data_IF_080116390119
#
_entry.id   IF_080116390119
#
_cell.length_a   1.000
_cell.length_b   1.000
_cell.length_c   1.000
_cell.angle_alpha   90.00
_cell.angle_beta   90.00
_cell.angle_gamma   90.00
#
_symmetry.space_group_name_H-M   'P 1'
#
loop_
_entity.id
_entity.type
_entity.pdbx_description
1 polymer ?
#
# COMPACT_ATOMS: atom_id res chain seq x y z
N UNK A 1 -10.91 -16.39 18.66
CA UNK A 1 -9.46 -16.35 18.36
C UNK A 1 -8.49 -15.27 18.36
N UNK A 2 -7.37 -15.06 18.87
CA UNK A 2 -6.46 -14.11 18.45
C UNK A 2 -5.44 -14.40 17.63
N UNK A 3 -5.69 -13.76 16.23
CA UNK A 3 -4.46 -14.07 15.27
C UNK A 3 -2.76 -13.81 16.08
N UNK A 4 -2.29 -14.79 16.21
CA UNK A 4 -0.53 -14.59 16.74
C UNK A 4 0.05 -14.70 15.22
N UNK A 5 -0.05 -13.20 14.75
CA UNK A 5 1.02 -13.08 13.88
C UNK A 5 2.55 -13.07 14.34
N UNK A 6 3.28 -14.04 13.85
CA UNK A 6 4.66 -14.54 13.67
C UNK A 6 5.67 -13.17 13.99
N UNK A 7 6.15 -12.87 14.98
CA UNK A 7 7.11 -11.24 14.72
C UNK A 7 7.79 -11.67 13.34
N UNK A 8 8.22 -10.12 12.69
CA UNK A 8 8.70 -10.25 11.15
C UNK A 8 9.74 -10.26 11.51
N UNK A 9 10.57 -11.54 10.96
CA UNK A 9 12.26 -11.77 11.02
C UNK A 9 13.34 -10.56 10.37
N UNK A 10 13.01 -9.47 10.63
CA UNK A 10 14.19 -8.41 10.51
C UNK A 10 16.18 -8.99 10.94
N UNK A 11 16.27 -9.90 10.25
CA UNK A 11 17.30 -9.90 10.33
C UNK A 11 18.13 -8.92 10.00
N UNK A 12 18.96 -8.49 10.40
CA UNK A 12 20.57 -7.20 10.58
C UNK A 12 21.72 -8.30 10.26
N UNK A 13 22.12 -8.62 8.99
CA UNK A 13 23.62 -8.81 9.40
C UNK A 13 24.37 -7.91 9.49
N UNK A 14 24.79 -7.80 11.13
CA UNK A 14 25.80 -7.08 11.72
C UNK A 14 25.73 -7.93 13.07
N UNK A 15 27.24 -7.17 13.53
CA UNK A 15 27.89 -8.19 14.64
C UNK A 15 27.54 -8.06 16.08
N UNK A 16 26.87 -9.22 16.58
CA UNK A 16 26.17 -9.46 17.78
C UNK A 16 26.90 -9.31 19.00
N UNK A 17 26.34 -8.35 19.90
CA UNK A 17 26.80 -7.97 21.06
C UNK A 17 25.56 -8.74 22.30
N UNK A 18 26.08 -9.97 22.60
CA UNK A 18 25.49 -10.34 23.72
C UNK A 18 25.33 -9.33 25.25
N UNK A 19 24.15 -9.80 26.00
CA UNK A 19 23.92 -9.18 27.50
C UNK A 19 23.23 -7.93 27.33
N UNK A 20 22.10 -7.99 28.38
CA UNK A 20 21.85 -8.35 29.55
C UNK A 20 20.78 -8.70 30.12
N UNK A 21 19.60 -9.34 30.60
CA UNK A 21 18.82 -9.93 31.30
C UNK A 21 18.64 -8.77 32.58
N UNK A 22 17.51 -8.74 32.72
CA UNK A 22 16.85 -8.70 33.86
C UNK A 22 15.19 -9.05 33.82
N UNK A 23 14.81 -9.44 34.91
CA UNK A 23 13.83 -9.92 35.68
C UNK A 23 13.11 -9.43 36.64
N UNK A 24 12.15 -8.41 36.72
CA UNK A 24 11.63 -8.79 38.08
C UNK A 24 9.86 -8.38 37.96
N UNK A 25 9.22 -9.51 38.33
CA UNK A 25 7.73 -9.91 38.56
C UNK A 25 7.20 -8.88 39.53
N UNK A 26 6.08 -8.20 39.55
CA UNK A 26 5.01 -8.46 40.18
C UNK A 26 3.58 -7.45 39.92
N UNK A 27 2.58 -8.22 40.28
CA UNK A 27 1.02 -6.89 40.18
C UNK A 27 0.56 -7.04 41.43
N UNK A 28 -0.52 -6.20 41.98
CA UNK A 28 -2.12 -5.85 41.44
C UNK A 28 -2.70 -4.97 41.47
N UNK A 29 -3.40 -4.60 41.35
CA UNK A 29 -4.65 -3.34 41.96
C UNK A 29 -5.65 -3.34 40.91
N UNK A 30 -7.01 -3.88 41.74
CA UNK A 30 -8.50 -4.18 40.98
C UNK A 30 -9.26 -3.13 41.39
N UNK A 31 -9.97 -2.82 40.33
CA UNK A 31 -11.43 -2.19 40.57
C UNK A 31 -12.05 -1.90 39.60
N UNK A 32 -12.90 -1.66 38.87
CA UNK A 32 -14.40 -2.08 39.49
C UNK A 32 -15.49 -1.76 38.28
N UNK A 33 -16.53 -1.98 38.29
CA UNK A 33 -17.76 -1.96 37.79
C UNK A 33 -18.32 -0.54 36.69
N UNK A 34 -19.01 -0.65 35.83
CA UNK A 34 -20.49 -0.58 35.65
C UNK A 34 -20.69 -0.25 34.13
N UNK A 35 -21.57 -0.61 34.05
CA UNK A 35 -22.35 -1.16 32.42
C UNK A 35 -23.45 0.50 32.43
N UNK A 36 -23.32 1.12 31.42
CA UNK A 36 -24.64 1.79 30.97
C UNK A 36 -24.60 1.77 29.10
N UNK A 37 -25.84 1.14 29.04
CA UNK A 37 -26.34 1.23 27.88
C UNK A 37 -27.44 2.78 27.61
N UNK A 38 -27.22 3.14 26.22
CA UNK A 38 -28.62 3.81 25.54
C UNK A 38 -28.07 4.03 24.43
N UNK A 39 -29.09 3.51 23.49
CA UNK A 39 -29.53 3.69 22.03
C UNK A 39 -30.59 5.07 21.78
N UNK A 40 -29.61 5.54 20.96
CA UNK A 40 -30.80 6.47 19.97
C UNK A 40 -30.22 6.82 18.84
N UNK A 41 -31.17 6.19 17.86
CA UNK A 41 -31.31 6.53 16.55
C UNK A 41 -32.70 7.23 16.27
N UNK A 42 -32.41 7.95 15.19
CA UNK A 42 -32.95 9.47 14.68
C UNK A 42 -33.45 9.06 13.21
N UNK A 43 -34.62 8.00 13.34
CA UNK A 43 -35.03 7.73 11.62
C UNK A 43 -35.97 9.00 11.11
N UNK A 44 -35.31 9.58 10.05
CA UNK A 44 -35.88 10.95 9.02
C UNK A 44 -36.28 9.74 7.95
N UNK A 45 -37.80 9.48 7.60
CA UNK A 45 -38.41 8.95 6.05
C UNK A 45 -39.08 10.32 6.13
N UNK A 46 -39.22 10.16 4.73
CA UNK A 46 -40.10 10.70 3.89
C UNK A 46 -39.55 12.10 2.65
N UNK A 47 -39.69 11.59 1.79
CA UNK A 47 -39.26 12.86 0.52
C UNK A 47 -39.02 12.09 -0.59
N UNK A 48 -40.11 11.42 -1.16
CA UNK A 48 -40.83 11.69 -2.83
C UNK A 48 -40.60 12.48 -3.83
N UNK A 49 -39.70 12.83 -4.98
CA UNK A 49 -40.41 13.44 -6.17
C UNK A 49 -39.83 12.75 -7.66
N UNK A 50 -40.31 12.28 -7.51
CA UNK A 50 -40.18 11.43 -9.47
C UNK A 50 -40.86 12.78 -10.08
N UNK A 51 -39.67 13.22 -11.04
CA UNK A 51 -39.89 14.36 -12.14
C UNK A 51 -39.48 13.23 -13.77
N UNK A 52 -40.11 12.94 -14.20
CA UNK A 52 -40.13 12.59 -15.65
C UNK A 52 -39.46 13.58 -16.65
N UNK A 53 -38.93 13.17 -18.02
CA UNK A 53 -39.01 13.76 -18.91
C UNK A 53 -37.42 14.47 -19.21
N UNK A 54 -36.86 13.99 -20.41
CA UNK A 54 -37.03 13.47 -21.76
C UNK A 54 -35.60 13.72 -22.21
N UNK A 55 -35.94 12.63 -23.78
CA UNK A 55 -34.56 12.26 -24.27
C UNK A 55 -34.62 13.57 -25.21
N UNK A 56 -33.61 13.45 -25.87
CA UNK A 56 -33.41 15.02 -27.17
C UNK A 56 -31.53 13.25 -27.88
N UNK A 57 -32.29 13.16 -28.59
CA UNK A 57 -31.67 12.67 -30.32
C UNK A 57 -31.16 13.93 -30.83
N UNK A 58 -29.86 13.79 -31.81
CA UNK A 58 -29.84 14.60 -32.65
C UNK A 58 -28.41 14.15 -33.46
N UNK A 59 -27.74 14.28 -34.70
CA UNK A 59 -27.87 13.46 -35.60
C UNK A 59 -27.00 12.52 -36.00
N UNK A 60 -26.46 12.13 -36.95
CA UNK A 60 -25.48 11.50 -38.06
C UNK A 60 -25.00 12.65 -38.72
N UNK A 61 -23.83 12.66 -38.72
CA UNK A 61 -23.18 13.63 -40.07
C UNK A 61 -22.34 12.91 -40.89
N UNK A 62 -22.88 12.81 -42.11
CA UNK A 62 -22.80 11.81 -43.11
C UNK A 62 -21.44 12.21 -43.97
N UNK A 63 -20.86 11.32 -44.20
CA UNK A 63 -19.38 11.38 -44.70
C UNK A 63 -19.34 12.69 -46.33
N UNK A 64 -18.51 13.31 -46.15
CA UNK A 64 -18.25 14.07 -47.15
C UNK A 64 -16.50 13.84 -47.87
N UNK A 65 -16.50 12.46 -48.35
CA UNK A 65 -14.92 12.48 -48.77
C UNK A 65 -14.37 13.62 -49.88
N UNK A 66 -13.49 14.39 -49.41
CA UNK A 66 -13.29 15.22 -50.70
C UNK A 66 -11.97 14.76 -51.01
N UNK A 67 -11.70 14.20 -52.37
CA UNK A 67 -10.20 13.91 -52.61
C UNK A 67 -10.14 15.12 -53.24
N UNK A 68 -8.99 15.88 -52.26
CA UNK A 68 -8.06 17.12 -53.21
C UNK A 68 -6.80 16.56 -53.15
N UNK A 69 -6.31 16.27 -54.53
CA UNK A 69 -4.61 15.51 -54.82
C UNK A 69 -4.09 17.10 -54.53
N UNK A 70 -3.44 17.04 -54.03
CA UNK A 70 -2.35 18.30 -53.43
C UNK A 70 -1.02 17.73 -53.86
N UNK A 71 -0.11 17.78 -54.86
CA UNK A 71 0.93 17.49 -55.03
C UNK A 71 2.18 18.52 -54.14
N UNK A 72 2.17 17.60 -53.22
CA UNK A 72 3.26 18.17 -52.50
C UNK A 72 4.75 17.99 -52.91
N UNK A 73 5.89 19.11 -52.79
CA UNK A 73 6.77 19.01 -53.27
C UNK A 73 7.72 18.69 -51.99
N UNK A 74 8.18 17.26 -51.92
CA UNK A 74 8.94 16.69 -50.63
C UNK A 74 10.24 17.82 -50.79
N UNK A 75 10.74 19.20 -49.47
CA UNK A 75 11.82 18.81 -49.08
C UNK A 75 12.07 18.24 -48.25
N UNK A 76 12.84 17.30 -48.09
CA UNK A 76 13.63 16.28 -47.59
C UNK A 76 14.37 17.02 -46.37
N UNK A 77 14.28 17.75 -45.32
CA UNK A 77 14.56 18.28 -44.35
C UNK A 77 15.52 17.06 -44.06
N UNK A 78 16.46 16.66 -43.12
CA UNK A 78 17.48 16.07 -42.43
C UNK A 78 16.24 16.11 -41.46
N UNK A 79 15.56 15.16 -40.77
CA UNK A 79 14.81 15.08 -39.41
C UNK A 79 16.06 14.09 -39.03
N UNK A 80 16.62 14.86 -38.31
CA UNK A 80 18.11 14.53 -36.89
C UNK A 80 16.97 14.35 -36.20
N UNK A 81 16.10 13.21 -36.12
CA UNK A 81 15.16 12.89 -34.41
C UNK A 81 15.94 12.28 -33.92
N UNK A 82 16.70 13.35 -33.45
CA UNK A 82 17.82 12.42 -32.03
C UNK A 82 16.88 12.66 -31.31
N UNK A 83 16.01 12.28 -31.36
CA UNK A 83 14.82 11.71 -29.82
C UNK A 83 16.35 11.15 -28.52
N UNK A 84 17.49 11.88 -28.31
CA UNK A 84 17.84 11.53 -26.61
C UNK A 84 16.87 11.11 -25.93
N UNK A 85 16.74 10.43 -26.04
CA UNK A 85 16.05 10.07 -24.45
C UNK A 85 16.17 10.18 -23.85
N UNK A 86 16.31 11.79 -23.06
CA UNK A 86 17.37 12.39 -22.31
C UNK A 86 17.11 11.09 -21.02
N UNK A 87 18.19 10.37 -20.55
CA UNK A 87 18.42 9.31 -19.84
C UNK A 87 18.22 10.18 -18.42
N UNK A 88 17.16 9.98 -18.11
CA UNK A 88 16.27 10.20 -17.32
C UNK A 88 17.22 9.80 -15.57
N UNK A 89 17.30 10.99 -15.15
CA UNK A 89 17.99 10.52 -13.78
C UNK A 89 17.61 9.67 -13.00
N UNK A 90 18.19 8.31 -12.90
CA UNK A 90 17.81 6.82 -12.27
C UNK A 90 16.86 7.18 -10.66
N UNK A 91 17.22 8.07 -10.33
CA UNK A 91 16.97 8.52 -8.72
C UNK A 91 15.15 9.12 -9.14
N UNK A 92 15.10 9.88 -10.25
CA UNK A 92 14.36 10.61 -10.41
C UNK A 92 13.25 9.63 -10.87
N UNK A 93 13.56 8.78 -11.75
CA UNK A 93 12.80 7.34 -12.49
C UNK A 93 12.25 6.67 -10.91
N UNK A 94 13.14 6.41 -10.39
CA UNK A 94 12.61 5.64 -8.77
C UNK A 94 11.69 6.45 -8.55
N UNK A 95 11.80 7.64 -8.10
CA UNK A 95 10.98 8.78 -7.14
C UNK A 95 9.71 8.67 -8.03
N UNK A 96 9.64 8.47 -9.25
CA UNK A 96 8.50 8.52 -10.19
C UNK A 96 7.62 7.50 -9.69
N UNK A 97 8.41 6.04 -9.86
CA UNK A 97 7.77 4.81 -9.74
C UNK A 97 7.19 4.75 -8.44
N UNK A 98 7.79 5.52 -7.16
CA UNK A 98 7.37 4.88 -5.93
C UNK A 98 6.07 6.16 -5.75
N UNK A 99 6.10 6.94 -5.52
CA UNK A 99 5.09 8.21 -5.12
C UNK A 99 4.65 9.27 -6.68
N UNK A 100 4.84 8.87 -8.07
CA UNK A 100 4.26 9.21 -9.14
C UNK A 100 3.26 8.70 -9.67
N UNK A 101 3.16 7.66 -9.65
CA UNK A 101 2.72 6.14 -10.48
C UNK A 101 2.02 5.76 -9.84
N UNK A 102 0.52 5.04 -10.08
CA UNK A 102 -0.34 4.11 -9.63
C UNK A 102 0.56 2.88 -9.86
N UNK A 103 -0.68 1.92 -8.22
CA UNK A 103 0.27 0.86 -8.14
C UNK A 103 -0.03 -0.20 -8.99
N UNK A 104 -0.90 -0.14 -10.04
CA UNK A 104 -0.72 -0.49 -11.33
C UNK A 104 -0.07 -0.08 -12.67
N UNK A 105 0.30 1.09 -12.67
CA UNK A 105 1.31 1.02 -13.41
C UNK A 105 2.90 0.50 -13.09
N UNK A 106 2.96 1.07 -11.85
CA UNK A 106 3.96 0.49 -11.41
C UNK A 106 4.30 -1.11 -11.39
N UNK A 107 3.23 -2.06 -11.30
CA UNK A 107 3.22 -3.49 -11.22
C UNK A 107 3.93 -3.53 -12.73
N UNK A 108 3.07 -2.90 -13.73
CA UNK A 108 3.39 -3.16 -15.12
C UNK A 108 4.90 -3.05 -15.85
N UNK A 109 5.69 -1.83 -15.07
CA UNK A 109 6.75 -1.25 -15.37
C UNK A 109 7.51 -2.46 -14.33
N UNK A 110 7.76 -2.91 -13.33
CA UNK A 110 8.26 -4.05 -12.58
C UNK A 110 8.12 -5.49 -13.86
N UNK A 111 6.68 -5.90 -13.75
CA UNK A 111 6.77 -6.70 -14.78
C UNK A 111 7.68 -6.59 -16.02
N UNK A 112 8.07 -5.59 -16.42
CA UNK A 112 8.89 -5.41 -17.84
C UNK A 112 10.27 -5.31 -17.14
N UNK A 113 10.55 -4.98 -16.11
CA UNK A 113 11.62 -4.87 -15.14
C UNK A 113 12.25 -2.85 -16.20
N UNK A 114 11.71 -2.26 -16.04
CA UNK A 114 11.58 -0.95 -17.24
C UNK A 114 11.73 -0.06 -16.63
N UNK A 115 13.34 0.63 -15.93
CA UNK A 115 14.15 0.18 -16.79
C UNK A 115 14.91 -0.69 -16.04
N UNK A 116 16.10 -1.50 -16.41
CA UNK A 116 16.90 -2.83 -16.60
C UNK A 116 17.44 -2.17 -15.50
N UNK A 117 18.08 -1.03 -15.14
CA UNK A 117 19.29 -0.17 -14.52
C UNK A 117 18.95 -0.26 -13.05
N UNK A 118 17.51 -0.24 -13.16
CA UNK A 118 17.06 -0.64 -11.71
C UNK A 118 17.30 -1.86 -10.79
N UNK A 119 17.38 -1.98 -9.40
CA UNK A 119 17.47 -3.16 -9.05
C UNK A 119 15.57 -3.69 -8.59
N UNK A 120 14.88 -5.09 -9.19
CA UNK A 120 13.87 -5.18 -9.28
C UNK A 120 13.67 -6.37 -8.64
N UNK A 121 14.65 -6.72 -7.68
CA UNK A 121 14.43 -8.17 -6.44
C UNK A 121 13.63 -7.47 -5.33
N UNK A 122 13.02 -8.82 -5.37
CA UNK A 122 12.00 -8.10 -3.84
C UNK A 122 11.55 -9.79 -3.62
N UNK A 123 11.63 -9.88 -2.40
CA UNK A 123 11.08 -11.11 -1.58
C UNK A 123 9.38 -11.02 -1.10
N UNK A 124 8.43 -9.76 -1.66
CA UNK A 124 7.38 -9.92 -1.55
C UNK A 124 7.41 -9.19 0.03
N UNK A 125 6.08 -9.80 0.47
CA UNK A 125 5.43 -10.18 1.89
C UNK A 125 6.29 -10.99 2.82
N UNK A 126 7.72 -11.64 2.18
CA UNK A 126 7.93 -12.99 3.19
C UNK A 126 8.62 -12.26 4.53
N UNK A 127 8.90 -11.17 4.57
CA UNK A 127 9.19 -10.78 6.07
C UNK A 127 8.24 -10.23 7.02
N UNK A 128 6.79 -10.06 6.26
CA UNK A 128 5.97 -9.21 6.61
C UNK A 128 5.10 -9.93 7.94
N UNK A 129 4.65 -8.99 8.67
CA UNK A 129 3.75 -10.30 9.60
C UNK A 129 2.85 -11.18 8.97
N UNK A 130 2.30 -12.09 9.32
CA UNK A 130 1.02 -13.45 8.41
C UNK A 130 -0.09 -12.74 8.27
N UNK A 131 -0.21 -13.30 6.62
CA UNK A 131 -1.56 -12.87 6.30
C UNK A 131 -2.55 -14.18 5.69
N UNK A 132 -2.91 -14.01 6.85
CA UNK A 132 -3.54 -15.84 7.22
C UNK A 132 -4.54 -16.08 5.98
N UNK A 133 -5.53 -14.24 5.88
CA UNK A 133 -6.84 -14.29 4.84
C UNK A 133 -6.71 -14.60 3.70
N UNK A 134 -5.27 -14.26 3.25
CA UNK A 134 -4.44 -14.05 2.08
C UNK A 134 -5.24 -12.17 1.54
N UNK A 135 -4.78 -11.48 2.07
CA UNK A 135 -5.73 -10.11 1.25
C UNK A 135 -4.43 -9.71 0.37
N UNK A 136 -4.66 -8.75 -0.44
CA UNK A 136 -4.00 -8.84 -1.60
C UNK A 136 -2.73 -7.57 -1.67
N UNK A 137 -1.73 -7.84 -0.71
CA UNK A 137 -0.68 -7.19 -0.04
C UNK A 137 0.52 -7.17 -1.04
N UNK A 138 0.82 -8.38 -2.08
CA UNK A 138 2.21 -8.65 -2.67
C UNK A 138 2.70 -7.39 -3.96
N UNK A 139 1.55 -6.37 -4.27
CA UNK A 139 1.49 -5.06 -5.19
C UNK A 139 2.48 -3.95 -4.94
N UNK A 140 1.92 -3.92 -2.97
CA UNK A 140 2.25 -3.07 -2.16
C UNK A 140 3.83 -3.33 -1.57
N UNK A 141 4.27 -4.62 -1.72
CA UNK A 141 5.60 -5.09 -0.69
C UNK A 141 6.28 -4.83 -2.26
N UNK A 142 6.05 -5.75 -2.99
CA UNK A 142 6.56 -5.25 -4.02
C UNK A 142 7.55 -4.26 -4.43
N UNK A 143 6.46 -2.80 -4.39
CA UNK A 143 6.63 -1.25 -4.41
C UNK A 143 7.57 -1.07 -3.25
N UNK A 144 7.21 -1.22 -2.20
CA UNK A 144 8.10 -1.23 -0.89
C UNK A 144 9.67 -1.68 -0.74
N UNK A 145 9.91 -2.83 -1.55
CA UNK A 145 11.21 -3.67 -1.81
C UNK A 145 11.37 -2.84 -2.84
N UNK A 146 11.24 -1.78 -4.04
CA UNK A 146 11.71 -1.22 -4.81
C UNK A 146 12.32 -0.34 -3.71
N UNK A 147 11.61 0.70 -3.24
CA UNK A 147 11.89 1.80 -2.37
C UNK A 147 13.32 1.70 -1.50
N UNK A 148 13.26 0.66 -1.06
CA UNK A 148 14.14 0.42 0.36
C UNK A 148 15.94 0.00 -0.56
N UNK A 149 15.65 -1.29 -1.46
CA UNK A 149 17.02 -1.64 -2.04
C UNK A 149 17.13 -0.02 -2.93
N UNK A 150 16.91 0.24 -3.68
CA UNK A 150 17.12 1.45 -4.70
C UNK A 150 17.72 2.73 -4.21
N UNK A 151 16.99 2.85 -2.95
CA UNK A 151 17.31 3.95 -1.84
C UNK A 151 18.50 4.23 -1.11
N UNK A 152 19.18 2.18 -1.02
CA UNK A 152 20.26 2.26 -0.34
C UNK A 152 21.15 2.19 -1.90
N UNK A 153 20.95 1.74 -2.72
CA UNK A 153 22.10 1.73 -3.86
C UNK A 153 22.20 2.55 -4.11
N UNK A 154 21.44 3.77 -4.38
CA UNK A 154 21.42 5.08 -4.43
C UNK A 154 22.23 5.78 -3.27
N UNK A 155 22.42 5.45 -2.33
CA UNK A 155 23.28 5.72 -1.04
C UNK A 155 22.20 7.84 -0.59
N UNK A 156 21.12 7.47 -0.56
CA UNK A 156 20.07 8.19 -0.04
C UNK A 156 18.88 7.50 0.49
N UNK A 157 19.13 6.56 1.44
CA UNK A 157 18.34 6.06 2.46
C UNK A 157 18.18 6.73 3.67
N UNK A 158 17.86 7.52 4.17
CA UNK A 158 17.82 8.29 4.82
C UNK A 158 16.51 8.64 6.30
N UNK A 159 16.66 8.76 7.02
CA UNK A 159 15.01 8.30 7.96
C UNK A 159 13.67 9.07 7.23
N UNK A 160 14.03 10.50 7.01
CA UNK A 160 13.21 10.82 6.01
C UNK A 160 12.70 9.72 4.55
N UNK A 161 13.85 9.76 4.14
CA UNK A 161 13.53 8.66 3.01
C UNK A 161 12.25 7.13 3.25
N UNK A 162 13.19 6.80 4.36
CA UNK A 162 12.38 5.18 5.13
C UNK A 162 11.17 5.87 5.26
N UNK A 163 10.88 6.99 6.23
CA UNK A 163 9.53 7.66 5.98
C UNK A 163 8.59 7.50 5.09
N UNK A 164 8.64 8.58 4.17
CA UNK A 164 8.41 8.43 3.06
C UNK A 164 7.81 7.44 1.90
N UNK A 165 8.74 6.24 2.11
CA UNK A 165 8.77 4.64 1.69
C UNK A 165 7.72 4.11 2.43
N UNK A 166 7.64 3.94 3.46
CA UNK A 166 6.64 3.13 4.46
C UNK A 166 5.48 3.83 4.73
N UNK A 167 5.24 5.02 4.12
CA UNK A 167 3.90 5.90 3.93
C UNK A 167 3.37 5.65 2.98
N UNK A 168 3.96 5.66 1.51
CA UNK A 168 3.36 4.96 0.25
C UNK A 168 2.97 3.63 0.38
N UNK A 169 3.51 2.92 1.32
CA UNK A 169 3.33 1.28 1.39
C UNK A 169 1.79 1.34 2.00
N UNK A 170 2.20 2.34 3.37
CA UNK A 170 0.83 1.80 3.62
C UNK A 170 -0.42 2.74 2.62
N UNK A 171 0.15 3.63 1.87
CA UNK A 171 -1.17 3.79 1.24
C UNK A 171 -1.88 2.67 0.19
N UNK A 172 -0.61 1.86 -0.52
CA UNK A 172 -0.60 1.05 -0.89
C UNK A 172 -1.28 -0.07 -0.44
N UNK A 173 -1.08 -0.80 0.38
CA UNK A 173 -2.46 -1.28 1.23
C UNK A 173 -3.70 -1.03 1.41
N UNK A 174 -4.05 -0.03 1.72
CA UNK A 174 -4.93 0.83 1.56
C UNK A 174 -5.78 0.61 0.57
N UNK A 175 -4.99 0.88 -1.14
CA UNK A 175 -5.61 0.63 -2.07
C UNK A 175 -5.81 -0.50 -2.51
N UNK A 176 -5.35 -1.70 -2.27
CA UNK A 176 -5.60 -2.94 -2.12
C UNK A 176 -6.66 -3.76 -1.46
N UNK A 177 -7.41 -2.50 -0.08
CA UNK A 177 -8.01 -3.09 0.54
C UNK A 177 -9.80 -2.78 -0.21
N UNK A 178 -9.57 -1.88 -0.69
CA UNK A 178 -10.80 -0.98 -1.40
C UNK A 178 -11.36 -2.13 -2.57
N UNK A 179 -11.18 -3.40 -2.33
CA UNK A 179 -11.92 -4.53 -3.58
C UNK A 179 -11.97 -5.44 -2.36
N UNK A 180 -11.41 -5.62 -0.81
CA UNK A 180 -12.09 -6.56 -0.09
C UNK A 180 -12.99 -6.46 0.52
N UNK A 181 -14.47 -7.43 0.57
CA UNK A 181 -15.34 -7.21 1.28
C UNK A 181 -14.95 -7.33 2.59
N UNK A 182 -14.22 -7.98 3.60
CA UNK A 182 -13.62 -7.84 4.93
C UNK A 182 -12.87 -6.27 4.94
N UNK A 183 -13.23 -5.10 4.43
CA UNK A 183 -12.34 -4.19 4.60
C UNK A 183 -11.91 -3.66 5.54
N UNK A 184 -12.08 -3.64 6.60
CA UNK A 184 -12.07 -3.33 8.31
C UNK A 184 -10.49 -4.35 8.59
N UNK A 185 -10.76 -5.08 8.23
CA UNK A 185 -10.19 -6.11 8.57
C UNK A 185 -8.72 -5.65 7.61
N UNK A 186 -8.66 -5.99 6.36
CA UNK A 186 -7.65 -5.70 5.32
C UNK A 186 -6.99 -4.87 5.93
N UNK A 187 -7.43 -3.34 6.27
CA UNK A 187 -7.25 -2.07 6.79
C UNK A 187 -6.48 -2.11 7.80
N UNK A 188 -6.63 -3.38 8.67
CA UNK A 188 -6.58 -3.54 10.18
C UNK A 188 -5.01 -4.13 9.85
N UNK A 189 -5.31 -5.01 9.02
CA UNK A 189 -3.89 -5.73 8.83
C UNK A 189 -2.61 -5.12 7.98
N UNK A 190 -3.07 -4.12 7.26
CA UNK A 190 -2.08 -2.63 6.56
C UNK A 190 -1.53 -1.75 7.82
N UNK A 191 -2.11 -1.48 8.45
CA UNK A 191 -1.50 -0.58 9.98
C UNK A 191 -1.00 -1.56 10.56
N UNK A 192 -0.93 -3.06 10.96
CA UNK A 192 0.14 -3.89 11.59
C UNK A 192 1.19 -4.06 10.83
N UNK A 193 1.22 -4.21 9.17
CA UNK A 193 2.09 -4.28 8.42
C UNK A 193 3.09 -2.38 8.36
N UNK A 194 1.97 -1.57 8.33
CA UNK A 194 2.50 0.04 8.56
C UNK A 194 3.63 0.01 9.53
N UNK A 195 2.92 -0.41 11.02
CA UNK A 195 3.62 0.04 11.87
C UNK A 195 4.82 -1.11 12.30
N UNK A 196 5.03 -2.14 11.69
CA UNK A 196 5.95 -3.04 11.60
C UNK A 196 7.13 -2.35 10.69
N UNK A 197 7.11 -2.33 9.71
CA UNK A 197 8.72 -1.60 9.17
C UNK A 197 8.73 0.10 9.47
N UNK A 198 8.17 0.56 10.02
CA UNK A 198 8.25 1.54 10.71
C UNK A 198 8.84 1.22 11.85
N UNK A 199 8.63 0.34 12.88
CA UNK A 199 9.29 -0.11 13.91
C UNK A 199 10.62 -0.67 14.20
N UNK A 200 10.39 -1.75 12.65
CA UNK A 200 12.09 -2.61 12.74
C UNK A 200 12.19 -2.82 11.16
N UNK A 201 11.83 -2.28 10.15
CA UNK A 201 12.73 -1.90 8.78
C UNK A 201 14.16 -1.15 9.19
N UNK A 202 14.70 -2.08 8.84
CA UNK A 202 16.39 -1.33 8.76
C UNK A 202 17.22 -1.38 9.92
N UNK A 203 18.48 -1.07 9.57
CA UNK A 203 19.32 -1.52 11.25
C UNK A 203 19.63 -0.08 12.13
N UNK A 204 18.75 1.13 11.79
CA UNK A 204 18.87 2.06 12.83
C UNK A 204 18.00 2.12 13.32
N UNK A 205 17.34 0.55 13.74
CA UNK A 205 15.76 0.56 15.00
C UNK A 205 15.99 0.67 16.16
N UNK A 206 17.05 2.08 17.30
CA UNK A 206 17.49 2.68 18.22
C UNK A 206 16.68 2.22 19.76
N UNK A 207 15.25 2.64 18.96
CA UNK A 207 14.40 2.27 20.11
C UNK A 207 13.13 1.81 19.79
N UNK A 208 12.73 0.65 19.96
CA UNK A 208 11.48 -0.63 19.74
C UNK A 208 10.69 0.22 20.56
N UNK A 209 9.49 1.16 20.55
CA UNK A 209 8.66 1.26 21.52
C UNK A 209 7.55 0.63 20.55
N UNK A 210 7.04 -0.56 20.77
CA UNK A 210 6.10 -1.89 20.12
C UNK A 210 4.75 -1.34 20.44
N UNK A 211 4.38 -0.09 21.03
CA UNK A 211 3.23 0.00 21.39
C UNK A 211 2.13 0.31 20.18
N UNK A 212 2.33 1.11 19.61
CA UNK A 212 2.05 1.39 18.41
C UNK A 212 1.57 0.12 17.22
N UNK A 213 2.97 -0.65 17.31
CA UNK A 213 2.45 -2.01 16.53
C UNK A 213 1.12 -3.16 17.75
N UNK A 214 1.08 -3.09 19.06
CA UNK A 214 0.74 -4.01 19.81
C UNK A 214 -0.69 -3.22 19.83
N UNK A 215 -1.31 -1.68 19.19
CA UNK A 215 -2.50 -1.46 18.97
C UNK A 215 -2.91 -1.71 17.82
N UNK A 216 -2.20 -1.89 16.77
CA UNK A 216 -2.58 -2.07 15.43
C UNK A 216 -2.95 -3.69 15.31
N UNK A 217 -1.91 -4.58 16.27
CA UNK A 217 -2.91 -5.71 15.99
C UNK A 217 -3.72 -6.22 17.18
N UNK A 218 -4.02 -5.49 17.88
CA UNK A 218 -5.29 -5.41 18.61
C UNK A 218 -6.42 -4.73 17.55
N UNK A 219 -6.23 -3.96 17.19
CA UNK A 219 -7.26 -3.37 16.30
C UNK A 219 -7.73 -4.38 15.23
N UNK A 220 -6.51 -5.00 14.46
CA UNK A 220 -6.84 -6.21 13.55
C UNK A 220 -7.78 -7.02 13.59
N UNK A 221 -7.16 -7.40 15.00
CA UNK A 221 -8.17 -8.49 15.92
C UNK A 221 -9.62 -8.51 16.09
N UNK A 222 -9.64 -6.98 16.24
CA UNK A 222 -11.27 -6.69 16.86
C UNK A 222 -11.76 -6.53 15.43
N UNK A 223 -11.28 -6.08 14.45
CA UNK A 223 -11.58 -6.11 12.90
C UNK A 223 -12.31 -7.25 12.48
N UNK A 224 -11.11 -8.43 12.73
CA UNK A 224 -11.66 -9.88 12.25
C UNK A 224 -12.90 -10.56 13.02
N UNK A 225 -12.97 -10.24 14.53
CA UNK A 225 -14.00 -10.79 14.65
C UNK A 225 -15.17 -10.54 14.38
N UNK A 226 -15.03 -8.98 13.91
CA UNK A 226 -16.48 -8.63 13.39
C UNK A 226 -16.51 -9.09 12.38
N UNK A 227 -15.82 -9.24 11.19
CA UNK A 227 -15.58 -9.53 9.98
C UNK A 227 -16.36 -11.05 9.71
N UNK A 228 -15.65 -11.69 11.04
CA UNK A 228 -16.13 -13.26 11.11
C UNK A 228 -17.67 -13.15 11.69
N UNK A 229 -18.44 -12.83 12.46
CA UNK A 229 -19.57 -12.21 13.08
C UNK A 229 -20.46 -11.88 11.87
N UNK A 230 -19.96 -11.61 10.60
CA UNK A 230 -20.81 -10.74 9.66
C UNK A 230 -20.48 -11.75 8.33
N UNK A 231 -19.74 -13.41 8.57
CA UNK A 231 -19.41 -14.00 7.81
C UNK A 231 -18.46 -13.85 6.47
N UNK A 232 -17.59 -12.51 6.72
CA UNK A 232 -17.10 -11.96 5.52
C UNK A 232 -15.51 -12.45 5.07
N UNK A 233 -15.50 -13.07 6.82
CA UNK A 233 -13.74 -14.21 6.78
C UNK A 233 -14.65 -15.37 7.86
N UNK A 234 -13.50 -16.00 7.01
CA UNK A 234 -13.65 -17.18 7.86
C UNK A 234 -13.07 -17.82 9.50
N UNK A 235 -13.76 -18.48 10.29
CA UNK A 235 -12.90 -18.62 11.63
C UNK A 235 -11.48 -19.38 11.06
N UNK A 236 -10.57 -19.02 11.58
CA UNK A 236 -9.13 -19.81 11.24
C UNK A 236 -9.48 -20.68 13.03
N UNK A 237 -8.57 -21.82 12.54
CA UNK A 237 -8.53 -23.08 13.75
C UNK A 237 -7.36 -22.60 14.34
#
# INVERSE_FOLDING_TARGET
>A
MFVHLVEPSWHSSGPETQEYIDVETTPPHSQFLSSSTSSSCPRWLLGISLLDSRPSSSPNMVFNAVLLALATTALAAPASDVTTSKRQDINTVTDQLLFSSTLAQFEARRNAEDPPSLDWSSDGCTRSPDNPFGFPFLPACHRHDLGYQNYRLQQRFTRAAKDGIDSNFKSDLYYQCQSVPARDACDGLANVYYEAVKQFGGGDATKRDRSDYDKAVAAYNAAVKEAQAQGLLPVLD
#
